data_IF_402308175678
#
_entry.id   IF_402308175678
#
_cell.length_a   1.000
_cell.length_b   1.000
_cell.length_c   1.000
_cell.angle_alpha   90.00
_cell.angle_beta   90.00
_cell.angle_gamma   90.00
#
_symmetry.space_group_name_H-M   'P 1'
#
loop_
_entity.id
_entity.type
_entity.pdbx_description
1 polymer ?
#
# COMPACT_ATOMS: atom_id res chain seq x y z
N UNK A 1 -0.71 20.92 17.94
CA UNK A 1 -2.11 20.64 17.44
C UNK A 1 -3.25 20.11 17.95
N UNK A 2 -4.43 20.40 17.72
CA UNK A 2 -5.32 20.40 18.69
C UNK A 2 -5.84 18.99 18.79
N UNK A 3 -6.07 18.04 19.87
CA UNK A 3 -7.31 17.20 19.85
C UNK A 3 -8.30 18.20 20.38
N UNK A 4 -9.82 17.65 20.09
CA UNK A 4 -10.71 18.12 20.47
C UNK A 4 -11.29 16.98 20.89
N UNK A 5 -12.64 17.67 22.24
CA UNK A 5 -12.98 16.79 22.78
C UNK A 5 -14.49 17.04 22.26
N UNK A 6 -15.25 15.81 21.76
CA UNK A 6 -17.06 15.27 21.45
C UNK A 6 -17.55 15.68 22.26
N UNK A 7 -18.31 16.18 22.27
CA UNK A 7 -19.63 17.01 23.45
C UNK A 7 -20.47 15.71 23.91
N UNK A 8 -20.65 15.09 22.38
CA UNK A 8 -21.62 14.36 22.08
C UNK A 8 -21.63 12.91 23.11
N UNK A 9 -20.47 12.24 22.62
CA UNK A 9 -19.84 11.13 22.64
C UNK A 9 -19.64 11.08 24.26
N UNK A 10 -18.64 12.22 24.84
CA UNK A 10 -17.53 12.55 25.59
C UNK A 10 -15.87 12.04 25.39
N UNK A 11 -15.85 11.38 24.13
CA UNK A 11 -14.60 11.30 23.62
C UNK A 11 -13.84 12.03 22.82
N UNK A 12 -12.80 11.63 22.36
CA UNK A 12 -11.94 12.91 22.26
C UNK A 12 -11.43 12.32 20.84
N UNK A 13 -11.76 13.53 19.52
CA UNK A 13 -11.20 13.20 18.23
C UNK A 13 -10.08 13.99 18.15
N UNK A 14 -9.06 13.48 16.64
CA UNK A 14 -7.92 14.39 16.29
C UNK A 14 -8.17 15.06 15.22
N UNK A 15 -8.28 16.07 14.35
CA UNK A 15 -8.51 16.29 13.13
C UNK A 15 -7.13 17.61 12.74
N UNK A 16 -6.30 16.97 11.60
CA UNK A 16 -5.15 17.45 11.33
C UNK A 16 -4.76 17.29 9.59
N UNK A 17 -4.34 18.08 9.25
CA UNK A 17 -3.81 18.55 7.67
C UNK A 17 -2.73 17.73 6.98
N UNK A 18 -2.26 17.17 6.16
CA UNK A 18 -1.31 16.70 6.00
C UNK A 18 -1.31 16.73 3.91
N UNK A 19 0.30 16.12 3.84
CA UNK A 19 0.20 16.17 2.25
C UNK A 19 -0.12 14.95 1.83
N UNK A 20 -0.65 14.35 1.23
CA UNK A 20 -0.36 13.23 0.32
C UNK A 20 0.37 13.22 -0.97
N UNK A 21 0.49 11.86 -1.31
CA UNK A 21 1.27 11.31 -2.12
C UNK A 21 1.51 12.11 -3.39
N UNK A 22 0.38 12.63 -3.72
CA UNK A 22 0.54 13.35 -4.99
C UNK A 22 0.92 15.28 -4.77
N UNK A 23 1.11 15.54 -3.17
CA UNK A 23 1.24 16.81 -3.14
C UNK A 23 -0.17 17.52 -2.51
N UNK A 24 -0.89 16.99 -2.63
CA UNK A 24 -2.33 17.79 -2.36
C UNK A 24 -2.27 17.82 -0.80
N UNK A 25 -3.17 18.85 -0.35
CA UNK A 25 -3.24 19.10 1.13
C UNK A 25 -4.44 18.50 1.62
N UNK A 26 -5.15 17.20 2.45
CA UNK A 26 -5.84 16.56 2.62
C UNK A 26 -5.92 16.85 4.73
N UNK A 27 -7.29 16.23 4.96
CA UNK A 27 -7.47 16.46 6.30
C UNK A 27 -7.69 14.91 6.72
N UNK A 28 -7.27 14.65 8.24
CA UNK A 28 -7.60 13.32 8.36
C UNK A 28 -8.58 13.87 9.53
N UNK A 29 -9.69 13.29 10.00
CA UNK A 29 -10.43 13.05 11.21
C UNK A 29 -10.00 11.37 11.93
N UNK A 30 -9.88 11.52 13.27
CA UNK A 30 -10.33 10.38 13.86
C UNK A 30 -11.17 10.54 14.78
N UNK A 31 -11.65 9.67 15.34
CA UNK A 31 -12.68 9.80 16.94
C UNK A 31 -12.75 8.54 17.44
N UNK A 32 -13.05 8.35 18.87
CA UNK A 32 -13.58 7.08 19.93
C UNK A 32 -12.16 7.12 20.34
N UNK A 33 -10.77 8.13 20.87
CA UNK A 33 -10.03 8.52 21.79
C UNK A 33 -10.54 8.63 23.08
N UNK A 34 -10.35 7.57 23.81
CA UNK A 34 -10.51 7.91 25.17
C UNK A 34 -10.19 9.33 26.27
N UNK A 35 -8.53 9.64 25.71
CA UNK A 35 -8.26 10.91 26.40
C UNK A 35 -7.82 11.36 25.53
N UNK A 36 -7.30 12.46 25.36
CA UNK A 36 -6.96 13.68 24.65
C UNK A 36 -4.92 13.49 24.11
N UNK A 37 -4.56 12.76 25.53
CA UNK A 37 -3.03 11.96 25.02
C UNK A 37 -3.20 11.19 23.77
N UNK A 38 -4.17 9.99 23.90
CA UNK A 38 -4.16 9.04 22.89
C UNK A 38 -4.76 9.84 21.34
N UNK A 39 -5.23 10.74 21.25
CA UNK A 39 -5.67 11.40 20.24
C UNK A 39 -4.49 12.15 19.27
N UNK A 40 -3.47 12.48 20.60
CA UNK A 40 -2.44 13.31 20.11
C UNK A 40 -1.46 12.47 19.59
N UNK A 41 -1.42 11.19 20.39
CA UNK A 41 -0.39 9.98 19.68
C UNK A 41 -0.44 9.72 18.39
N UNK A 42 -2.19 9.44 18.37
CA UNK A 42 -2.27 8.72 16.94
C UNK A 42 -1.89 9.95 15.89
N UNK A 43 -1.93 11.16 16.22
CA UNK A 43 -1.74 11.80 15.05
C UNK A 43 -0.02 12.07 14.70
N UNK A 44 0.44 11.90 15.58
CA UNK A 44 2.07 11.93 15.65
C UNK A 44 2.74 10.91 15.17
N UNK A 45 1.65 9.22 14.98
CA UNK A 45 2.28 8.34 14.86
C UNK A 45 1.93 8.46 13.46
N UNK A 46 0.48 8.67 13.18
CA UNK A 46 0.01 9.03 11.33
C UNK A 46 1.16 9.60 10.63
N UNK A 47 1.60 11.09 11.12
CA UNK A 47 2.60 12.09 10.52
C UNK A 47 3.67 11.06 9.97
N UNK A 48 4.80 10.39 11.42
CA UNK A 48 5.66 9.74 11.39
C UNK A 48 6.07 8.89 10.17
N UNK A 49 4.60 7.94 10.14
CA UNK A 49 4.30 6.65 9.01
C UNK A 49 4.16 7.68 7.90
N UNK A 50 3.43 8.49 7.97
CA UNK A 50 3.52 9.15 6.46
C UNK A 50 4.69 9.87 5.83
N UNK A 51 5.53 10.46 6.59
CA UNK A 51 6.72 10.81 6.25
C UNK A 51 7.69 9.63 5.50
N UNK A 52 7.65 8.41 6.35
CA UNK A 52 8.71 7.42 5.86
C UNK A 52 8.38 6.41 5.18
N UNK A 53 6.76 6.45 4.77
CA UNK A 53 6.51 5.38 3.84
C UNK A 53 4.56 6.20 3.43
N UNK A 54 4.63 6.21 1.83
CA UNK A 54 3.65 6.79 1.56
C UNK A 54 2.03 6.12 1.77
N UNK A 55 0.97 6.86 1.84
CA UNK A 55 -0.14 6.10 2.16
C UNK A 55 -1.38 6.15 0.57
N UNK A 56 -0.58 5.90 -0.04
CA UNK A 56 -1.32 6.14 -1.46
C UNK A 56 -1.64 4.32 -1.65
N UNK A 57 -2.57 3.78 -2.29
CA UNK A 57 -3.05 2.35 -2.30
C UNK A 57 -2.08 1.57 -3.63
N UNK A 58 -2.42 0.23 -3.07
CA UNK A 58 -1.57 -0.45 -4.42
C UNK A 58 -1.98 -0.19 -5.66
N UNK A 59 -3.49 -0.32 -5.97
CA UNK A 59 -4.17 0.35 -7.07
C UNK A 59 -3.23 1.63 -8.18
N UNK A 60 -3.06 2.24 -6.95
CA UNK A 60 -2.58 4.23 -7.24
C UNK A 60 -0.88 3.77 -7.86
N UNK A 61 -0.16 3.26 -6.82
CA UNK A 61 1.20 2.85 -7.25
C UNK A 61 0.93 2.02 -8.54
N UNK A 62 0.20 0.67 -8.69
CA UNK A 62 0.06 0.16 -10.37
C UNK A 62 0.05 1.19 -11.40
N UNK A 63 -1.00 2.12 -10.96
CA UNK A 63 -0.98 3.21 -12.22
C UNK A 63 0.03 3.44 -12.68
N UNK A 64 1.06 4.53 -11.74
CA UNK A 64 1.77 5.02 -11.89
C UNK A 64 3.06 4.51 -12.16
N UNK A 65 3.12 3.14 -12.24
CA UNK A 65 4.37 2.38 -12.34
C UNK A 65 3.61 1.82 -14.18
N UNK A 66 2.49 1.64 -14.36
CA UNK A 66 2.58 1.22 -15.58
C UNK A 66 2.36 2.44 -16.15
N UNK A 67 2.46 3.71 -16.13
CA UNK A 67 2.46 5.03 -16.78
C UNK A 67 3.67 4.68 -17.05
N UNK A 68 4.68 4.93 -16.36
CA UNK A 68 6.29 4.66 -16.00
C UNK A 68 6.61 3.92 -17.27
N UNK A 69 6.37 2.52 -16.91
CA UNK A 69 6.41 1.46 -17.65
C UNK A 69 6.09 1.74 -19.55
N UNK A 70 5.27 1.95 -19.88
CA UNK A 70 4.55 2.33 -21.06
C UNK A 70 5.36 3.09 -21.36
N UNK A 71 6.41 3.70 -21.10
CA UNK A 71 7.78 4.81 -22.00
C UNK A 71 8.20 4.05 -21.96
N UNK A 72 9.09 2.76 -21.52
CA UNK A 72 10.13 2.39 -21.30
C UNK A 72 10.24 1.02 -21.73
N UNK A 73 8.99 -0.06 -21.93
CA UNK A 73 8.86 -1.25 -22.14
C UNK A 73 8.60 -1.44 -23.84
N UNK A 74 8.46 -2.69 -23.81
CA UNK A 74 7.72 -2.84 -25.46
C UNK A 74 5.98 -3.23 -25.08
N UNK A 75 5.55 -2.95 -26.17
CA UNK A 75 4.13 -3.41 -26.25
C UNK A 75 3.54 -4.88 -25.23
N UNK A 76 4.14 -5.56 -26.06
CA UNK A 76 3.96 -7.08 -25.82
C UNK A 76 4.52 -7.33 -24.03
N UNK A 77 5.37 -6.80 -23.74
CA UNK A 77 5.86 -6.63 -22.20
C UNK A 77 4.93 -6.16 -21.03
N UNK A 78 4.44 -4.99 -21.34
CA UNK A 78 3.28 -3.95 -20.94
C UNK A 78 2.21 -4.86 -21.09
N UNK A 79 1.61 -5.69 -21.79
CA UNK A 79 0.30 -6.43 -21.69
C UNK A 79 0.50 -7.65 -21.06
N UNK A 80 1.56 -8.32 -20.92
CA UNK A 80 1.74 -9.37 -19.95
C UNK A 80 2.12 -8.98 -18.73
N UNK A 81 2.36 -7.89 -18.42
CA UNK A 81 2.45 -7.37 -16.80
C UNK A 81 1.05 -6.65 -16.50
N UNK A 82 0.48 -6.10 -17.20
CA UNK A 82 -1.38 -5.53 -17.54
C UNK A 82 -1.98 -6.84 -16.85
N UNK A 83 -1.92 -8.23 -17.88
CA UNK A 83 -2.24 -9.18 -17.68
C UNK A 83 -2.41 -9.76 -15.88
N UNK A 84 -1.10 -9.83 -15.47
CA UNK A 84 -0.65 -10.41 -14.40
C UNK A 84 -1.15 -9.44 -13.00
N UNK A 85 -0.97 -8.47 -13.13
CA UNK A 85 -1.48 -7.72 -12.43
C UNK A 85 -2.86 -7.42 -12.14
N UNK A 86 -3.57 -7.46 -13.54
CA UNK A 86 -4.90 -7.19 -12.94
C UNK A 86 -5.71 -8.62 -12.36
N UNK A 87 -5.09 -9.86 -12.98
CA UNK A 87 -5.86 -10.87 -12.28
C UNK A 87 -5.56 -11.47 -11.19
N UNK A 88 -4.23 -11.11 -10.75
CA UNK A 88 -3.51 -11.91 -9.77
C UNK A 88 -3.24 -11.23 -8.47
N UNK A 89 -2.74 -9.93 -8.74
CA UNK A 89 -2.32 -8.77 -7.77
C UNK A 89 -3.36 -8.13 -6.93
N UNK A 90 -4.05 -7.20 -8.08
CA UNK A 90 -4.88 -6.31 -7.59
C UNK A 90 -5.78 -6.78 -7.18
N UNK A 91 -6.41 -7.66 -7.10
CA UNK A 91 -7.36 -8.36 -6.40
C UNK A 91 -7.69 -8.69 -5.17
N UNK A 92 -6.14 -8.88 -4.64
CA UNK A 92 -5.59 -9.14 -3.30
C UNK A 92 -5.08 -7.71 -3.02
N UNK A 93 -4.38 -7.18 -3.63
CA UNK A 93 -4.33 -5.69 -2.93
C UNK A 93 -4.38 -4.47 -3.23
N UNK A 94 -5.09 -4.23 -4.59
CA UNK A 94 -5.42 -3.11 -5.12
C UNK A 94 -6.21 -2.06 -4.01
N UNK A 95 -6.59 -2.45 -3.21
CA UNK A 95 -7.14 -1.19 -1.94
C UNK A 95 -6.55 -1.01 -0.72
N UNK A 96 -5.52 -1.85 -0.75
CA UNK A 96 -4.99 -1.59 0.68
C UNK A 96 -3.22 -0.65 -0.12
N UNK A 97 -3.54 0.08 1.66
CA UNK A 97 -1.88 1.13 1.16
C UNK A 97 -0.72 0.35 0.88
N UNK A 98 0.01 0.81 0.50
CA UNK A 98 1.38 0.25 0.34
C UNK A 98 1.91 0.03 1.36
N UNK A 99 1.82 1.32 2.30
CA UNK A 99 2.55 0.84 3.55
C UNK A 99 2.10 -0.01 5.07
N UNK A 100 1.11 -0.08 4.33
CA UNK A 100 0.05 -1.30 5.23
C UNK A 100 0.63 -2.63 4.70
N UNK A 101 1.04 -3.41 3.77
CA UNK A 101 1.63 -4.72 3.18
C UNK A 101 2.41 -4.99 3.95
N UNK A 102 2.25 -6.17 4.76
CA UNK A 102 3.34 -7.02 5.51
C UNK A 102 4.03 -8.06 4.74
N UNK A 103 4.83 -8.67 5.47
CA UNK A 103 5.28 -9.91 5.06
C UNK A 103 4.43 -11.03 4.92
N UNK A 104 3.92 -11.42 6.04
CA UNK A 104 2.19 -12.19 6.45
C UNK A 104 1.53 -12.18 5.19
N UNK A 105 0.74 -10.57 4.78
CA UNK A 105 -0.03 -10.29 3.29
C UNK A 105 0.26 -10.99 2.22
N UNK A 106 1.85 -10.83 1.97
CA UNK A 106 2.43 -11.26 0.93
C UNK A 106 2.63 -13.05 0.67
N UNK A 107 2.84 -14.03 1.62
CA UNK A 107 3.06 -14.76 2.24
C UNK A 107 1.52 -15.12 1.94
N UNK A 108 0.49 -14.79 2.76
CA UNK A 108 -0.89 -15.64 2.25
C UNK A 108 -1.20 -15.91 0.84
N UNK A 109 -1.11 -14.59 0.42
CA UNK A 109 -1.01 -14.54 -0.68
C UNK A 109 -0.35 -15.24 -1.65
N UNK A 110 0.60 -15.20 -1.55
CA UNK A 110 1.42 -17.09 -2.47
C UNK A 110 0.77 -18.25 -2.34
N UNK A 111 0.53 -17.91 -1.04
CA UNK A 111 -0.11 -19.70 -0.54
C UNK A 111 -1.62 -20.19 -1.51
N UNK A 112 -2.51 -18.93 -1.45
CA UNK A 112 -3.66 -18.82 -1.68
C UNK A 112 -3.55 -19.14 -4.00
N UNK A 113 -1.92 -18.26 -4.22
CA UNK A 113 -1.52 -18.92 -5.52
C UNK A 113 -1.35 -20.35 -5.59
N UNK A 114 -0.75 -20.92 -4.67
CA UNK A 114 -0.08 -21.85 -4.74
C UNK A 114 -1.22 -22.99 -4.66
N UNK A 115 -1.86 -22.72 -4.24
CA UNK A 115 -3.59 -23.88 -3.57
C UNK A 115 -4.52 -23.71 -4.68
N UNK A 116 -4.07 -22.76 -5.90
CA UNK A 116 -5.49 -22.46 -6.97
C UNK A 116 -5.86 -23.74 -7.65
N UNK A 117 -7.40 -23.84 -7.87
CA UNK A 117 -7.92 -25.26 -8.82
C UNK A 117 -7.19 -24.76 -10.08
N UNK A 118 -6.61 -23.73 -10.71
CA UNK A 118 -5.42 -23.72 -11.44
C UNK A 118 -4.44 -24.60 -11.75
N UNK A 119 -3.93 -24.47 -10.75
CA UNK A 119 -2.89 -25.45 -10.44
C UNK A 119 -1.65 -25.23 -11.79
N UNK A 120 -0.96 -23.43 -10.76
CA UNK A 120 -0.18 -22.91 -12.02
C UNK A 120 1.13 -23.73 -11.72
N UNK A 121 2.25 -23.37 -12.60
CA UNK A 121 3.06 -23.99 -12.82
C UNK A 121 4.60 -23.13 -11.88
N UNK A 122 5.71 -23.75 -11.23
CA UNK A 122 5.97 -23.14 -10.30
C UNK A 122 7.23 -21.44 -11.00
N UNK A 123 7.32 -21.91 -12.16
CA UNK A 123 7.81 -20.61 -13.38
C UNK A 123 7.02 -19.93 -13.43
N UNK A 124 5.81 -20.35 -13.56
CA UNK A 124 4.32 -18.89 -13.36
C UNK A 124 4.36 -18.06 -12.40
N UNK A 125 4.50 -19.08 -11.20
CA UNK A 125 3.95 -18.66 -9.78
C UNK A 125 5.40 -17.31 -9.32
N UNK A 126 6.50 -18.27 -9.92
CA UNK A 126 7.39 -17.19 -9.87
C UNK A 126 7.29 -15.64 -10.49
N UNK A 127 7.22 -15.84 -11.58
CA UNK A 127 6.84 -14.50 -12.93
C UNK A 127 5.99 -13.66 -11.75
N UNK A 128 4.60 -14.61 -11.31
CA UNK A 128 4.13 -13.56 -10.77
C UNK A 128 4.65 -12.52 -9.51
N UNK A 129 5.34 -13.54 -8.29
CA UNK A 129 5.86 -12.89 -7.24
C UNK A 129 6.57 -11.65 -7.92
N UNK A 130 7.44 -11.92 -9.26
CA UNK A 130 8.40 -11.23 -9.45
C UNK A 130 7.52 -9.70 -10.13
N UNK A 131 6.76 -10.14 -10.41
CA UNK A 131 6.17 -8.55 -10.92
C UNK A 131 5.73 -7.13 -9.93
N UNK A 132 5.22 -8.42 -8.40
CA UNK A 132 4.79 -7.61 -7.33
C UNK A 132 6.10 -7.28 -6.40
N UNK A 133 6.74 -8.22 -6.77
CA UNK A 133 8.46 -7.24 -5.74
C UNK A 133 9.15 -6.31 -6.59
N UNK A 134 9.06 -6.52 -8.18
CA UNK A 134 9.54 -5.15 -8.91
C UNK A 134 8.60 -3.79 -8.86
N UNK A 135 7.05 -3.44 -8.45
CA UNK A 135 6.73 -2.88 -7.96
C UNK A 135 6.73 -2.41 -6.85
N UNK A 136 6.59 -3.20 -5.79
CA UNK A 136 7.58 -2.75 -4.09
C UNK A 136 8.19 -2.05 -4.36
N UNK A 137 9.37 -2.64 -4.90
CA UNK A 137 10.67 -1.98 -5.01
C UNK A 137 11.05 -0.66 -6.07
N UNK A 138 9.92 -0.56 -6.75
CA UNK A 138 9.56 0.80 -7.58
C UNK A 138 9.09 1.97 -6.83
N UNK A 139 8.44 1.43 -5.59
CA UNK A 139 7.74 2.05 -4.79
C UNK A 139 8.81 2.31 -3.64
N UNK A 140 9.82 1.38 -2.76
CA UNK A 140 10.95 1.73 -2.55
C UNK A 140 12.10 2.70 -2.79
N UNK A 141 12.17 2.80 -4.06
CA UNK A 141 13.25 3.98 -4.69
C UNK A 141 12.36 5.10 -5.37
N UNK A 142 11.17 5.16 -5.11
CA UNK A 142 10.34 6.49 -5.51
C UNK A 142 9.44 7.03 -4.90
N UNK A 143 9.27 5.98 -4.06
CA UNK A 143 7.86 6.62 -3.14
C UNK A 143 8.14 6.86 -1.60
N UNK A 144 9.45 6.36 -0.95
CA UNK A 144 9.99 6.36 0.15
C UNK A 144 9.22 5.25 1.18
N UNK A 145 9.38 3.98 0.30
CA UNK A 145 8.73 3.00 0.79
C UNK A 145 9.91 2.27 1.69
N UNK A 146 9.95 2.25 3.14
CA UNK A 146 11.43 1.86 4.12
C UNK A 146 11.85 0.32 3.71
N UNK A 147 10.85 -0.68 3.37
CA UNK A 147 11.19 -2.26 3.17
C UNK A 147 10.51 -2.59 2.11
N UNK A 148 10.70 -4.04 1.74
CA UNK A 148 10.21 -4.92 0.57
C UNK A 148 9.99 -5.89 1.74
N UNK A 149 8.43 -6.04 1.70
CA UNK A 149 7.70 -7.25 2.18
C UNK A 149 7.92 -8.35 1.58
N UNK A 150 8.20 -8.31 0.24
CA UNK A 150 8.44 -9.91 -0.22
C UNK A 150 9.47 -10.14 -0.40
N UNK A 151 11.12 -9.43 0.17
CA UNK A 151 12.18 -10.08 0.40
C UNK A 151 11.90 -11.06 2.07
N UNK A 152 10.89 -10.51 3.01
CA UNK A 152 11.25 -10.88 3.96
C UNK A 152 9.87 -12.45 4.17
N UNK A 153 9.32 -12.29 3.04
CA UNK A 153 8.63 -13.62 2.76
C UNK A 153 8.93 -14.30 2.18
N UNK A 154 10.43 -14.56 1.40
CA UNK A 154 11.07 -15.02 1.07
C UNK A 154 10.30 -15.95 -0.80
#
# INVERSE_FOLDING_TARGET
MPAYKDNKTGKWFCKFYYTDWQGNNRQKWKRGFATKKEALAYERDFLEKQSANPDMTFQNLYEVYMEDMTARLKQSTILTKKHICETHILPFFGKKPINEIKASDVRRWQNQLMNSPKGYSKTYLKTINNQLTCMINYAKRFYDLNTNPCGQAG
#
